data_IF_638299654172
#
_entry.id   IF_638299654172
#
_cell.length_a   1.000
_cell.length_b   1.000
_cell.length_c   1.000
_cell.angle_alpha   90.00
_cell.angle_beta   90.00
_cell.angle_gamma   90.00
#
_symmetry.space_group_name_H-M   'P 1'
#
loop_
_entity.id
_entity.type
_entity.pdbx_description
1 polymer ?
#
# COMPACT_ATOMS: atom_id res chain seq x y z
N UNK A 1 31.99 10.33 -3.33
CA UNK A 1 30.67 10.72 -4.65
C UNK A 1 29.48 10.60 -3.93
N UNK A 2 28.65 11.23 -4.24
CA UNK A 2 27.45 11.10 -3.53
C UNK A 2 26.07 10.59 -3.90
N UNK A 3 25.35 9.54 -3.67
CA UNK A 3 24.44 9.08 -4.42
C UNK A 3 23.13 9.73 -3.81
N UNK A 4 22.11 9.84 -4.47
CA UNK A 4 21.26 10.78 -4.55
C UNK A 4 19.96 9.85 -5.23
N UNK A 5 18.70 9.80 -4.13
CA UNK A 5 17.69 9.04 -5.00
C UNK A 5 16.16 9.87 -4.92
N UNK A 6 15.83 10.35 -5.97
CA UNK A 6 14.58 10.69 -6.18
C UNK A 6 13.28 9.79 -5.74
N UNK A 7 12.61 10.78 -4.65
CA UNK A 7 11.77 10.51 -4.02
C UNK A 7 10.37 11.10 -3.73
N UNK A 8 10.54 12.30 -4.84
CA UNK A 8 8.68 12.95 -4.69
C UNK A 8 8.67 13.15 -5.80
N UNK A 9 9.35 13.01 -7.55
CA UNK A 9 8.76 13.37 -8.80
C UNK A 9 8.85 12.38 -9.63
N UNK A 10 8.13 12.09 -10.81
CA UNK A 10 8.56 11.11 -11.57
C UNK A 10 9.47 11.52 -12.46
N UNK A 11 10.04 12.78 -12.79
CA UNK A 11 11.09 13.01 -13.28
C UNK A 11 12.05 14.53 -12.98
N UNK A 12 13.43 13.99 -12.67
CA UNK A 12 13.56 15.64 -11.94
C UNK A 12 15.46 16.25 -13.25
N UNK A 13 15.11 17.04 -13.64
CA UNK A 13 16.42 17.66 -14.96
C UNK A 13 16.54 19.02 -14.45
N UNK A 14 17.98 18.89 -13.97
CA UNK A 14 18.08 20.49 -13.37
C UNK A 14 19.83 20.05 -13.09
N UNK A 15 20.19 20.40 -11.88
CA UNK A 15 21.96 20.45 -11.71
C UNK A 15 21.80 18.76 -11.85
N UNK A 16 21.19 18.12 -11.27
CA UNK A 16 20.77 16.26 -11.42
C UNK A 16 20.00 15.98 -12.15
N UNK A 17 20.13 14.69 -13.09
CA UNK A 17 18.97 14.14 -13.56
C UNK A 17 18.64 12.62 -12.94
N UNK A 18 17.56 12.46 -12.53
CA UNK A 18 16.70 11.80 -12.13
C UNK A 18 15.58 11.41 -13.16
N UNK A 19 15.11 9.60 -12.68
CA UNK A 19 13.73 9.85 -13.64
C UNK A 19 12.98 8.35 -12.68
N UNK A 20 11.71 8.11 -12.84
CA UNK A 20 11.29 7.14 -11.95
C UNK A 20 11.62 6.35 -12.04
N UNK A 21 12.09 5.22 -13.49
CA UNK A 21 12.53 4.57 -13.80
C UNK A 21 14.12 4.43 -13.32
N UNK A 22 14.57 5.04 -13.33
CA UNK A 22 16.21 5.78 -12.59
C UNK A 22 16.63 6.29 -11.85
N UNK A 23 16.38 6.49 -10.63
CA UNK A 23 15.80 7.48 -9.33
C UNK A 23 17.25 7.78 -8.85
N UNK A 24 18.18 6.54 -8.98
CA UNK A 24 19.56 6.83 -8.62
C UNK A 24 20.09 7.98 -9.45
N UNK A 25 21.00 9.07 -8.83
CA UNK A 25 21.74 9.74 -9.41
C UNK A 25 22.79 10.04 -8.45
N UNK A 26 23.94 10.29 -9.53
CA UNK A 26 25.57 10.40 -8.36
C UNK A 26 26.28 11.40 -9.06
N UNK A 27 26.41 12.42 -8.13
CA UNK A 27 27.24 13.39 -7.89
C UNK A 27 28.36 13.68 -7.41
N UNK A 28 29.60 14.46 -7.90
CA UNK A 28 30.65 14.42 -6.97
C UNK A 28 31.01 15.76 -6.08
N UNK A 29 30.09 16.62 -6.53
CA UNK A 29 29.74 18.11 -6.38
C UNK A 29 29.16 17.89 -4.84
N UNK A 30 29.53 18.00 -3.59
CA UNK A 30 29.26 18.00 -2.30
C UNK A 30 27.76 19.55 -2.25
N UNK A 31 28.09 20.52 -3.24
CA UNK A 31 27.16 21.22 -3.17
C UNK A 31 26.12 20.71 -3.93
N UNK A 32 26.57 20.33 -5.02
CA UNK A 32 25.46 19.72 -6.18
C UNK A 32 24.16 19.05 -5.08
N UNK A 33 24.65 17.70 -4.19
CA UNK A 33 24.23 17.15 -3.23
C UNK A 33 23.27 17.66 -2.32
N UNK A 34 24.06 18.60 -1.86
CA UNK A 34 23.30 19.71 -0.93
C UNK A 34 22.16 20.41 -1.16
N UNK A 35 22.32 21.21 -2.76
CA UNK A 35 21.28 22.01 -3.33
C UNK A 35 19.85 20.86 -3.62
N UNK A 36 20.75 19.39 -4.36
CA UNK A 36 19.19 18.77 -4.95
C UNK A 36 18.47 17.75 -3.13
N UNK A 37 19.00 17.75 -2.54
CA UNK A 37 18.46 17.44 -0.99
C UNK A 37 17.42 18.49 -0.23
N UNK A 38 18.33 19.90 -0.85
CA UNK A 38 17.55 21.03 -0.16
C UNK A 38 16.30 21.36 -1.27
N UNK A 39 16.37 20.84 -1.91
CA UNK A 39 15.22 20.88 -2.77
C UNK A 39 14.23 20.24 -2.71
N UNK A 40 13.98 19.22 -2.16
CA UNK A 40 13.47 18.45 -1.23
C UNK A 40 13.14 17.09 -2.13
N UNK A 41 13.39 17.41 -3.53
CA UNK A 41 13.16 16.07 -4.47
C UNK A 41 13.33 14.85 -4.50
N UNK A 42 15.61 15.35 -3.31
CA UNK A 42 16.45 14.04 -3.46
C UNK A 42 16.25 13.90 -2.09
N UNK A 43 17.10 12.33 -1.77
CA UNK A 43 17.25 12.06 -0.48
C UNK A 43 18.79 11.53 -0.56
N UNK A 44 19.47 11.84 0.08
CA UNK A 44 21.61 11.89 -0.48
C UNK A 44 21.25 10.08 0.86
N UNK A 45 21.81 9.25 0.08
CA UNK A 45 22.16 7.57 0.04
C UNK A 45 23.54 7.38 0.47
N UNK A 46 23.58 7.88 1.95
CA UNK A 46 25.10 7.20 1.97
C UNK A 46 24.94 5.90 2.33
N UNK A 47 25.99 5.09 1.58
CA UNK A 47 26.43 3.87 1.73
C UNK A 47 26.22 2.83 3.39
N UNK A 48 25.47 3.21 4.05
CA UNK A 48 24.47 2.42 4.88
C UNK A 48 22.98 2.23 4.57
N UNK A 49 22.98 0.91 4.27
CA UNK A 49 21.75 0.22 3.51
C UNK A 49 20.54 1.17 4.37
N UNK A 50 19.49 1.14 3.80
CA UNK A 50 18.18 1.36 4.09
C UNK A 50 17.31 1.44 2.91
N UNK A 51 16.22 0.59 2.67
CA UNK A 51 15.22 0.29 2.04
C UNK A 51 14.07 1.78 2.91
N UNK A 52 13.64 2.38 1.63
CA UNK A 52 12.33 2.88 1.67
C UNK A 52 11.74 2.43 0.66
N UNK A 53 11.41 0.98 0.93
CA UNK A 53 10.12 0.13 1.02
C UNK A 53 9.40 0.63 1.99
N UNK A 54 8.73 1.94 1.57
CA UNK A 54 7.68 2.26 2.15
C UNK A 54 6.67 1.22 1.63
N UNK A 55 6.71 -0.04 2.60
CA UNK A 55 5.53 -1.00 3.05
C UNK A 55 4.44 0.39 3.53
N UNK A 56 3.67 0.67 2.24
CA UNK A 56 2.44 1.43 2.72
C UNK A 56 1.20 0.33 3.27
N UNK A 57 1.49 0.09 4.81
CA UNK A 57 0.47 -0.16 5.86
C UNK A 57 -0.25 0.56 5.91
N UNK A 58 -1.34 0.10 4.80
CA UNK A 58 -2.77 1.50 5.10
C UNK A 58 -3.43 1.23 6.36
N UNK A 59 -2.66 1.81 7.12
CA UNK A 59 -3.56 1.96 8.56
C UNK A 59 -4.34 3.16 8.15
N UNK A 60 -6.00 2.48 9.06
CA UNK A 60 -6.80 3.66 8.98
C UNK A 60 -6.35 4.66 10.04
N UNK A 61 -5.88 6.03 9.48
CA UNK A 61 -5.80 7.37 10.16
C UNK A 61 -6.72 7.77 11.39
N UNK A 62 -5.83 7.57 12.66
CA UNK A 62 -6.01 7.64 13.65
C UNK A 62 -7.49 8.97 13.89
N UNK A 63 -6.69 10.21 13.12
CA UNK A 63 -7.83 10.92 13.01
C UNK A 63 -8.68 10.91 12.25
N UNK A 64 -8.81 10.68 11.27
CA UNK A 64 -10.19 9.83 10.57
C UNK A 64 -10.78 9.30 11.39
N UNK A 65 -10.35 8.68 11.68
CA UNK A 65 -11.53 7.87 12.58
C UNK A 65 -12.22 8.27 14.00
N UNK A 66 -11.20 9.74 14.59
CA UNK A 66 -11.79 10.50 15.42
C UNK A 66 -12.96 11.51 14.87
N UNK A 67 -12.72 11.95 13.38
CA UNK A 67 -13.63 12.66 12.75
C UNK A 67 -15.26 12.04 12.99
N UNK A 68 -15.13 10.48 12.43
CA UNK A 68 -15.95 9.78 12.37
C UNK A 68 -17.09 9.64 13.38
N UNK A 69 -18.59 9.74 13.44
CA UNK A 69 -19.16 9.40 14.58
C UNK A 69 -19.39 8.12 14.98
N UNK A 70 -19.34 8.11 16.41
CA UNK A 70 -19.14 6.57 17.24
C UNK A 70 -19.92 5.49 16.71
N UNK A 71 -21.37 5.43 16.07
CA UNK A 71 -22.20 5.10 15.61
C UNK A 71 -21.91 4.37 14.65
N UNK A 72 -20.92 5.27 13.31
CA UNK A 72 -20.36 4.54 11.87
C UNK A 72 -18.99 3.66 12.62
N UNK A 73 -18.57 4.33 13.49
CA UNK A 73 -17.36 3.67 13.66
C UNK A 73 -17.49 2.23 14.35
N UNK A 74 -18.76 1.78 15.19
CA UNK A 74 -19.23 0.41 15.54
C UNK A 74 -19.35 -0.05 14.14
N UNK A 75 -20.20 0.23 13.35
CA UNK A 75 -21.00 -0.70 11.97
C UNK A 75 -19.29 -1.12 11.32
N UNK A 76 -18.28 -0.08 11.15
CA UNK A 76 -16.90 -0.38 10.68
C UNK A 76 -16.24 -1.44 11.52
N UNK A 77 -15.91 -1.35 12.76
CA UNK A 77 -15.51 -2.57 13.55
C UNK A 77 -16.36 -3.60 13.17
N UNK A 78 -17.46 -3.48 13.37
CA UNK A 78 -18.60 -4.99 13.29
C UNK A 78 -17.93 -5.64 11.73
N UNK A 79 -18.02 -4.49 10.60
CA UNK A 79 -17.38 -5.63 9.49
C UNK A 79 -16.06 -5.62 9.12
N UNK A 80 -15.60 -5.24 10.02
CA UNK A 80 -13.79 -5.41 9.97
C UNK A 80 -13.77 -6.74 11.12
N UNK A 81 -15.36 -7.30 11.68
CA UNK A 81 -14.96 -8.43 12.83
C UNK A 81 -14.17 -8.18 13.96
N UNK A 82 -14.30 -6.94 13.38
CA UNK A 82 -13.79 -6.71 16.06
C UNK A 82 -14.87 -6.67 16.87
N UNK A 83 -14.68 -7.46 17.78
CA UNK A 83 -15.25 -7.55 18.89
C UNK A 83 -15.18 -6.41 19.69
N UNK A 84 -16.34 -5.69 19.19
CA UNK A 84 -17.38 -4.13 20.02
C UNK A 84 -17.97 -4.56 21.75
N UNK A 85 -17.95 -5.66 22.11
CA UNK A 85 -18.78 -5.82 23.15
C UNK A 85 -18.21 -5.45 24.39
N UNK A 86 -18.06 -4.72 24.78
CA UNK A 86 -17.64 -3.86 26.15
C UNK A 86 -17.01 -2.96 26.09
N UNK A 87 -16.56 -2.32 24.65
CA UNK A 87 -16.18 -0.99 24.47
C UNK A 87 -16.71 0.19 24.08
N UNK A 88 -16.89 1.07 25.67
CA UNK A 88 -17.83 2.35 26.06
C UNK A 88 -17.29 3.67 25.04
N UNK A 89 -16.18 3.59 25.39
CA UNK A 89 -15.50 4.71 24.61
C UNK A 89 -15.00 4.89 23.05
N UNK A 90 -15.49 6.33 22.66
CA UNK A 90 -14.84 6.15 21.20
C UNK A 90 -13.40 6.16 20.91
N UNK A 91 -12.68 6.26 21.71
CA UNK A 91 -10.93 6.46 21.32
C UNK A 91 -10.57 4.59 21.63
N UNK A 92 -10.98 3.96 22.69
CA UNK A 92 -11.08 2.61 22.46
C UNK A 92 -11.45 1.81 21.20
N UNK A 93 -12.56 2.15 20.89
CA UNK A 93 -13.19 1.93 19.09
C UNK A 93 -11.90 2.10 18.37
N UNK A 94 -11.45 3.30 17.86
CA UNK A 94 -10.76 3.93 17.37
C UNK A 94 -9.57 3.31 17.44
N UNK A 95 -9.01 3.18 18.17
CA UNK A 95 -7.50 2.33 18.39
C UNK A 95 -7.59 0.56 17.88
N UNK A 96 -8.80 0.05 18.48
CA UNK A 96 -9.12 -0.90 17.89
C UNK A 96 -9.62 -1.36 16.39
N UNK A 97 -9.70 -0.42 15.67
CA UNK A 97 -10.02 0.07 14.55
C UNK A 97 -8.51 0.26 13.75
N UNK A 98 -7.73 1.27 14.12
CA UNK A 98 -6.61 1.47 13.33
C UNK A 98 -5.54 0.70 14.10
N UNK A 99 -5.69 0.08 14.91
CA UNK A 99 -4.67 -1.49 15.04
C UNK A 99 -5.12 -2.36 14.25
N UNK A 100 -6.31 -2.62 13.36
CA UNK A 100 -6.08 -4.21 12.57
C UNK A 100 -5.46 -3.18 11.33
N UNK A 101 -4.92 -4.25 10.94
CA UNK A 101 -4.05 -4.03 9.19
C UNK A 101 -5.57 -4.64 8.31
N UNK A 102 -5.65 -3.26 7.56
CA UNK A 102 -6.12 -3.40 6.19
C UNK A 102 -5.19 -4.04 5.64
N UNK A 103 -5.51 -5.39 4.68
CA UNK A 103 -4.75 -5.43 3.47
C UNK A 103 -5.57 -4.83 2.31
N UNK A 104 -5.08 -3.42 1.77
CA UNK A 104 -5.85 -3.60 0.68
C UNK A 104 -5.98 -4.49 -0.62
N UNK A 105 -7.22 -4.69 -0.91
CA UNK A 105 -7.57 -5.79 -1.94
C UNK A 105 -6.72 -5.69 -3.14
N UNK A 106 -6.32 -6.56 -3.64
CA UNK A 106 -5.58 -6.97 -4.76
C UNK A 106 -6.13 -5.83 -5.73
N UNK A 107 -5.58 -4.70 -6.38
CA UNK A 107 -5.86 -4.51 -7.15
C UNK A 107 -6.55 -5.27 -8.21
N UNK A 108 -8.03 -5.49 -8.12
CA UNK A 108 -8.52 -6.02 -9.61
C UNK A 108 -8.78 -5.30 -10.82
N UNK A 109 -7.26 -5.64 -11.57
CA UNK A 109 -6.76 -5.57 -12.81
C UNK A 109 -8.69 -5.99 -13.76
N UNK A 110 -9.01 -4.85 -13.69
CA UNK A 110 -10.35 -4.65 -14.71
C UNK A 110 -9.55 -5.62 -15.96
N UNK A 111 -9.40 -6.60 -16.25
CA UNK A 111 -9.64 -7.34 -17.36
C UNK A 111 -10.77 -8.68 -17.01
N UNK A 112 -11.79 -7.95 -17.50
CA UNK A 112 -12.85 -8.69 -18.06
C UNK A 112 -12.48 -9.75 -18.87
N UNK A 113 -12.33 -11.02 -18.60
CA UNK A 113 -12.88 -12.46 -18.87
C UNK A 113 -14.21 -13.19 -18.84
N UNK A 114 -15.45 -12.63 -18.78
CA UNK A 114 -16.20 -13.92 -18.21
C UNK A 114 -16.47 -14.90 -18.89
N UNK A 115 -15.78 -15.73 -18.74
CA UNK A 115 -15.91 -17.34 -19.16
C UNK A 115 -17.63 -17.87 -18.67
N UNK A 116 -18.49 -16.83 -19.92
CA UNK A 116 -19.19 -17.94 -19.30
C UNK A 116 -19.40 -19.18 -19.64
N UNK A 117 -18.80 -20.46 -18.68
CA UNK A 117 -18.30 -21.90 -19.24
C UNK A 117 -19.21 -22.24 -20.49
N UNK A 118 -18.18 -22.94 -21.09
CA UNK A 118 -18.71 -23.29 -22.84
C UNK A 118 -19.68 -24.68 -22.49
N UNK A 119 -21.10 -24.85 -22.35
CA UNK A 119 -21.85 -26.14 -22.56
C UNK A 119 -21.12 -27.08 -23.03
N UNK A 120 -20.53 -27.91 -22.74
CA UNK A 120 -20.41 -29.53 -23.25
C UNK A 120 -19.61 -30.02 -22.17
N UNK A 121 -21.10 -30.97 -21.72
CA UNK A 121 -21.02 -32.63 -21.05
C UNK A 121 -21.46 -32.51 -19.74
N UNK A 122 -22.53 -32.18 -18.93
CA UNK A 122 -23.40 -33.58 -18.30
C UNK A 122 -23.19 -34.04 -19.14
N UNK A 123 -23.72 -35.67 -18.80
CA UNK A 123 -23.58 -36.54 -17.98
C UNK A 123 -22.81 -37.99 -18.13
N UNK A 124 -22.41 -38.59 -17.19
CA UNK A 124 -22.95 -39.96 -16.86
C UNK A 124 -22.61 -40.66 -16.02
N UNK A 125 -23.10 -40.56 -14.58
CA UNK A 125 -23.81 -42.22 -14.35
C UNK A 125 -22.99 -43.52 -15.13
N UNK A 126 -22.98 -44.18 -14.11
CA UNK A 126 -23.08 -45.40 -13.46
C UNK A 126 -22.38 -46.44 -15.14
N UNK A 127 -21.72 -47.39 -15.13
CA UNK A 127 -22.11 -48.73 -15.08
C UNK A 127 -20.88 -49.94 -14.96
N UNK A 128 -20.58 -50.74 -14.39
CA UNK A 128 -19.34 -51.51 -15.30
C UNK A 128 -18.29 -51.85 -14.53
N UNK A 129 -17.58 -52.00 -13.19
CA UNK A 129 -17.17 -53.22 -13.46
C UNK A 129 -17.00 -54.33 -12.02
N UNK A 130 -17.97 -55.34 -12.19
CA UNK A 130 -18.22 -56.10 -11.25
C UNK A 130 -16.89 -56.76 -11.37
N UNK A 131 -16.36 -56.94 -10.14
CA UNK A 131 -15.20 -58.47 -9.71
C UNK A 131 -14.78 -58.98 -8.12
#
# INVERSE_FOLDING_TARGET
MYHLRLIKALSYTGLVSATQKNPDTFTEDKAIADDAVASGYFTLIEDEAEEEQQEAKYHLDKAQLDEMKFDDLKKLAADMGIDITGIKKKADLVDAIAAVEVEPGEPVDDENEVDYGEDAGSPTMIELQEQ
#
